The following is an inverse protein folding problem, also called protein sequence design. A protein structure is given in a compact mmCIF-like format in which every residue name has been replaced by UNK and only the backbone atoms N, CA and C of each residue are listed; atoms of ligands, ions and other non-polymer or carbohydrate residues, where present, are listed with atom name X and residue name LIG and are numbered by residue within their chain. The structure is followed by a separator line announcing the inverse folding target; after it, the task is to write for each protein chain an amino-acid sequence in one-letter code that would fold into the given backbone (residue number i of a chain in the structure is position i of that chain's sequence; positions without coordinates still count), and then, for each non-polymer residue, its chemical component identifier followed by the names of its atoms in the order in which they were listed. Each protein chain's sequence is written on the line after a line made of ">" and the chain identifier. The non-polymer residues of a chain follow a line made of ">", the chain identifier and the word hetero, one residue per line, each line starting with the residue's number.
data_IF_688945309701
#
_entry.id   IF_688945309701
#
_cell.length_a   1.000
_cell.length_b   1.000
_cell.length_c   1.000
_cell.angle_alpha   90.00
_cell.angle_beta   90.00
_cell.angle_gamma   90.00
#
_symmetry.space_group_name_H-M   'P 1'
#
loop_
_entity.id
_entity.type
_entity.pdbx_description
1 polymer ?
#
# COMPACT_ATOMS: atom_id res chain seq x y z
N UNK A 1 5.35 -20.86 -24.30
CA UNK A 1 5.19 -20.83 -22.66
C UNK A 1 5.12 -19.33 -22.41
N UNK A 2 4.07 -19.10 -22.39
CA UNK A 2 3.61 -17.89 -21.82
C UNK A 2 2.95 -17.59 -20.41
N UNK A 3 3.51 -17.26 -19.64
CA UNK A 3 3.18 -17.14 -18.55
C UNK A 3 2.00 -16.34 -17.97
N UNK A 4 1.12 -16.64 -16.31
CA UNK A 4 -0.30 -16.15 -17.12
C UNK A 4 0.00 -14.59 -16.46
N UNK A 5 -0.54 -13.83 -16.92
CA UNK A 5 -0.05 -12.12 -16.82
C UNK A 5 -0.95 -12.02 -15.83
N UNK A 6 -0.31 -11.31 -14.81
CA UNK A 6 -1.01 -10.92 -13.69
C UNK A 6 -1.82 -10.08 -13.41
N UNK A 7 -3.16 -10.58 -13.02
CA UNK A 7 -4.62 -9.55 -13.35
C UNK A 7 -4.53 -8.45 -11.79
N UNK A 8 -3.69 -7.38 -12.32
CA UNK A 8 -3.27 -6.22 -11.21
C UNK A 8 -4.46 -5.47 -11.96
N UNK A 9 -5.73 -5.78 -10.82
CA UNK A 9 -6.92 -4.79 -10.89
C UNK A 9 -6.68 -3.24 -10.24
N UNK A 10 -7.58 -2.55 -10.71
CA UNK A 10 -7.44 -0.83 -10.59
C UNK A 10 -7.72 -0.40 -9.12
N UNK A 11 -7.22 0.50 -8.77
CA UNK A 11 -8.19 0.61 -7.62
C UNK A 11 -9.16 1.32 -7.75
N UNK A 12 -10.09 1.14 -6.76
CA UNK A 12 -11.68 2.50 -6.82
C UNK A 12 -11.53 3.23 -5.50
N UNK A 13 -12.65 3.83 -5.96
CA UNK A 13 -12.62 4.87 -4.65
C UNK A 13 -12.95 4.26 -3.02
N UNK A 14 -14.01 3.38 -3.58
CA UNK A 14 -14.32 2.77 -2.34
C UNK A 14 -12.82 1.57 -1.84
N UNK A 15 -12.23 1.04 -2.25
CA UNK A 15 -10.95 0.70 -2.08
C UNK A 15 -10.07 1.67 -1.63
N UNK A 16 -9.91 2.84 -1.21
CA UNK A 16 -9.22 3.72 -0.41
C UNK A 16 -9.77 3.90 0.84
N UNK A 17 -11.49 4.13 0.76
CA UNK A 17 -11.85 4.04 2.06
C UNK A 17 -12.17 3.17 2.51
N UNK A 18 -12.00 2.05 2.31
CA UNK A 18 -11.57 0.99 3.17
C UNK A 18 -10.49 0.73 3.68
N UNK A 19 -9.42 1.36 3.29
CA UNK A 19 -7.59 1.72 3.85
C UNK A 19 -7.75 2.23 4.85
N UNK A 20 -8.52 3.51 4.54
CA UNK A 20 -9.07 4.92 5.37
C UNK A 20 -9.85 4.28 6.68
N UNK A 21 -10.46 3.38 6.60
CA UNK A 21 -11.80 2.89 8.01
C UNK A 21 -11.14 2.11 8.48
N UNK A 22 -9.98 1.13 7.74
CA UNK A 22 -8.53 0.28 8.90
C UNK A 22 -8.05 0.61 9.58
N UNK A 23 -6.96 2.37 8.86
CA UNK A 23 -6.44 2.84 9.82
C UNK A 23 -7.36 3.72 10.76
N UNK A 24 -8.95 4.04 10.91
CA UNK A 24 -9.45 4.83 11.47
C UNK A 24 -9.48 6.12 11.36
N UNK A 25 -9.49 6.86 9.89
CA UNK A 25 -9.03 7.99 9.64
C UNK A 25 -10.21 8.69 8.86
N UNK A 26 -10.99 9.68 9.05
CA UNK A 26 -12.05 10.06 8.73
C UNK A 26 -12.09 10.68 6.99
N UNK A 27 -12.74 10.17 6.32
CA UNK A 27 -12.72 10.55 5.17
C UNK A 27 -14.06 11.22 4.46
N UNK A 28 -15.34 11.86 5.32
CA UNK A 28 -16.52 12.41 4.68
C UNK A 28 -16.14 13.43 4.54
N UNK A 29 -15.42 14.04 4.60
CA UNK A 29 -15.50 15.63 4.19
C UNK A 29 -14.04 15.96 2.57
N UNK A 30 -13.58 14.71 2.57
CA UNK A 30 -12.51 14.51 1.49
C UNK A 30 -12.81 13.84 -0.05
N UNK A 31 -12.46 15.24 -0.65
CA UNK A 31 -12.54 14.65 -2.51
C UNK A 31 -12.01 13.72 -2.67
N UNK A 32 -12.28 12.94 -3.89
CA UNK A 32 -12.18 11.46 -4.24
C UNK A 32 -9.96 11.58 -4.54
N UNK A 33 -9.80 12.76 -4.95
CA UNK A 33 -8.37 13.06 -4.96
C UNK A 33 -7.76 12.78 -3.08
N UNK A 34 -8.13 13.65 -2.24
CA UNK A 34 -7.74 13.98 -1.16
C UNK A 34 -8.05 12.19 -0.15
N UNK A 35 -8.87 11.69 -0.89
CA UNK A 35 -9.25 10.21 -0.18
C UNK A 35 -7.88 9.06 -0.64
N UNK A 36 -7.59 8.93 -2.14
CA UNK A 36 -6.56 8.46 -2.47
C UNK A 36 -5.41 8.84 -2.15
N UNK A 37 -5.08 10.32 -1.81
CA UNK A 37 -3.80 11.12 -1.67
C UNK A 37 -3.58 10.49 -0.33
N UNK A 38 -4.57 10.50 0.98
CA UNK A 38 -4.17 10.48 2.13
C UNK A 38 -4.10 8.75 2.47
N UNK A 39 -5.00 7.75 1.97
CA UNK A 39 -4.69 6.54 1.78
C UNK A 39 -2.94 5.96 1.28
N UNK A 40 -2.83 6.34 0.58
CA UNK A 40 -1.47 6.06 -0.40
C UNK A 40 0.27 6.74 1.04
N UNK A 41 -0.41 7.65 0.91
CA UNK A 41 0.42 8.49 2.26
C UNK A 41 0.61 7.97 3.96
N UNK A 42 -0.61 7.13 4.21
CA UNK A 42 -0.65 6.07 5.46
C UNK A 42 -0.02 4.97 4.67
N UNK A 43 -0.10 4.64 3.85
CA UNK A 43 0.78 3.13 3.56
C UNK A 43 2.05 3.29 3.50
N UNK A 44 2.43 4.26 2.60
CA UNK A 44 3.89 4.97 2.52
C UNK A 44 4.58 5.10 3.72
N UNK A 45 3.43 5.62 4.43
CA UNK A 45 4.59 5.81 6.17
C UNK A 45 4.21 4.65 7.33
N UNK A 46 3.24 3.71 6.54
CA UNK A 46 3.28 2.44 7.60
C UNK A 46 4.88 2.02 7.32
N UNK A 47 4.95 1.42 5.60
CA UNK A 47 6.09 0.57 5.55
C UNK A 47 7.10 1.45 5.71
N UNK A 48 7.13 2.61 5.58
CA UNK A 48 8.76 3.27 5.93
C UNK A 48 9.16 2.96 7.64
N UNK A 49 8.00 3.43 8.44
CA UNK A 49 8.37 2.90 9.75
C UNK A 49 8.48 1.50 10.35
N UNK A 50 7.89 1.03 9.59
CA UNK A 50 8.33 -0.82 9.56
C UNK A 50 9.33 -0.87 9.18
N UNK A 51 9.90 -0.65 7.93
CA UNK A 51 11.37 -0.42 7.65
C UNK A 51 12.15 -0.46 8.72
N UNK A 52 12.64 0.77 8.72
CA UNK A 52 13.19 1.37 9.85
C UNK A 52 13.08 0.87 11.27
N UNK A 53 12.28 0.43 11.37
CA UNK A 53 12.30 -0.11 12.90
C UNK A 53 12.87 -1.69 12.76
N UNK A 54 12.71 -2.10 12.03
CA UNK A 54 12.73 -4.09 11.98
C UNK A 54 14.43 -4.17 11.08
N UNK A 55 15.09 -2.85 10.10
CA UNK A 55 16.41 -2.93 9.65
C UNK A 55 17.29 -3.26 9.89
N UNK A 56 17.36 -2.97 10.89
CA UNK A 56 18.84 -3.31 11.81
C UNK A 56 19.16 -4.80 12.75
N UNK A 57 18.03 -4.95 12.35
CA UNK A 57 17.79 -6.84 13.13
C UNK A 57 17.85 -7.66 12.12
N UNK A 58 17.17 -7.61 11.07
CA UNK A 58 16.77 -8.49 10.00
C UNK A 58 17.60 -7.98 8.78
N UNK A 59 18.13 -6.94 8.29
CA UNK A 59 18.53 -6.32 6.95
C UNK A 59 17.64 -6.04 6.05
N UNK A 60 17.45 -5.02 5.33
CA UNK A 60 16.96 -4.44 4.33
C UNK A 60 16.55 -4.97 3.82
N UNK A 61 16.36 -6.03 2.80
CA UNK A 61 15.60 -6.68 2.42
C UNK A 61 14.84 -7.75 3.28
N UNK A 62 15.47 -8.28 3.75
CA UNK A 62 13.67 -8.74 4.48
C UNK A 62 13.02 -8.19 5.62
N UNK A 63 13.76 -6.81 6.25
CA UNK A 63 12.73 -5.70 6.45
C UNK A 63 11.80 -5.42 5.39
N UNK A 64 11.91 -5.35 4.19
CA UNK A 64 11.51 -4.85 3.08
C UNK A 64 10.14 -5.97 2.82
N UNK A 65 10.43 -7.26 2.57
CA UNK A 65 9.77 -8.21 2.42
C UNK A 65 8.68 -8.13 3.85
N UNK A 66 9.24 -8.21 4.90
CA UNK A 66 8.32 -8.39 6.19
C UNK A 66 7.56 -7.25 6.31
N UNK A 67 7.58 -6.19 6.01
CA UNK A 67 6.89 -5.18 5.74
C UNK A 67 5.99 -5.15 5.27
N UNK A 68 6.36 -5.09 3.44
CA UNK A 68 5.12 -5.56 2.78
C UNK A 68 3.95 -6.24 2.87
N UNK A 69 4.56 -7.55 3.42
CA UNK A 69 3.90 -8.37 3.43
C UNK A 69 2.49 -8.01 4.45
N UNK A 70 2.79 -7.58 5.86
CA UNK A 70 2.17 -7.26 6.93
C UNK A 70 1.23 -5.76 6.30
N UNK A 71 2.07 -4.50 5.77
CA UNK A 71 0.92 -3.22 5.08
C UNK A 71 0.50 -3.97 3.66
N UNK A 72 0.74 -4.54 2.97
CA UNK A 72 0.10 -4.70 1.75
C UNK A 72 -0.20 -6.34 1.60
N UNK A 73 0.39 -7.41 1.56
CA UNK A 73 0.10 -8.62 0.70
C UNK A 73 -0.91 -8.59 1.39
N UNK A 74 -0.99 -8.90 2.93
CA UNK A 74 -2.19 -9.26 3.72
C UNK A 74 -3.48 -8.69 3.95
N UNK A 75 -3.06 -7.53 2.80
CA UNK A 75 -4.61 -6.80 2.86
C UNK A 75 -5.13 -6.81 1.45
N UNK A 76 -4.38 -7.64 0.61
CA UNK A 76 -4.85 -7.64 -0.88
C UNK A 76 -4.40 -6.49 -1.38
N UNK A 77 -3.29 -5.89 -1.53
CA UNK A 77 -2.96 -4.78 -2.25
C UNK A 77 -1.43 -5.27 -2.44
N UNK A 78 -0.76 -4.62 -3.56
CA UNK A 78 0.94 -4.82 -3.88
C UNK A 78 0.71 -3.01 -4.46
N UNK A 79 1.75 -2.62 -4.37
CA UNK A 79 2.81 -1.46 -4.61
C UNK A 79 3.48 -1.37 -6.02
N UNK A 80 3.98 -0.73 -6.32
CA UNK A 80 4.58 -0.65 -7.59
C UNK A 80 6.38 -0.13 -7.17
N UNK A 81 6.49 1.18 -6.35
CA UNK A 81 7.55 1.95 -5.98
C UNK A 81 7.22 2.68 -4.77
N UNK A 82 8.48 2.57 -4.22
CA UNK A 82 8.24 3.64 -2.81
C UNK A 82 9.64 4.07 -2.52
N UNK A 83 9.77 5.77 -2.02
CA UNK A 83 10.55 5.97 -1.45
C UNK A 83 10.30 6.67 0.03
N UNK A 84 11.35 6.04 1.13
CA UNK A 84 11.54 6.40 2.38
C UNK A 84 12.94 7.40 2.56
N UNK A 85 13.34 8.50 1.64
CA UNK A 85 14.10 9.34 1.37
C UNK A 85 13.35 10.37 1.64
N UNK A 86 13.17 11.65 2.87
CA UNK A 86 12.72 12.55 2.34
C UNK A 86 11.29 12.09 3.35
N UNK A 87 10.36 12.43 2.54
CA UNK A 87 8.59 11.91 2.83
C UNK A 87 8.99 10.24 2.49
N UNK A 88 7.84 9.65 2.82
CA UNK A 88 7.42 8.46 2.94
C UNK A 88 6.52 8.23 1.73
N UNK A 89 6.54 8.08 0.36
CA UNK A 89 5.37 8.04 -0.70
C UNK A 89 5.67 7.05 -1.49
N UNK A 90 4.25 6.82 -2.13
CA UNK A 90 4.38 5.68 -2.94
C UNK A 90 4.74 6.46 -4.26
N UNK A 91 5.76 5.61 -5.44
CA UNK A 91 6.09 5.66 -6.61
C UNK A 91 5.12 5.33 -7.77
N UNK A 92 4.96 5.79 -8.27
CA UNK A 92 4.28 5.55 -9.88
C UNK A 92 5.02 4.58 -11.12
N UNK A 93 4.77 3.20 -10.89
CA UNK A 93 5.52 2.71 -12.38
C UNK A 93 4.30 3.05 -13.44
N UNK A 94 4.69 2.87 -14.38
CA UNK A 94 3.57 3.20 -15.56
C UNK A 94 2.19 3.63 -15.48
N UNK A 95 2.25 5.08 -14.68
CA UNK A 95 1.05 5.20 -14.49
C UNK A 95 0.27 4.57 -13.21
N UNK A 96 0.70 3.82 -12.26
CA UNK A 96 -0.07 3.39 -11.24
C UNK A 96 1.13 3.23 -9.93
N UNK A 97 0.50 3.57 -8.37
CA UNK A 97 1.30 3.60 -7.32
C UNK A 97 0.56 2.33 -6.45
N UNK A 98 -0.65 2.16 -7.05
CA UNK A 98 -1.09 1.05 -5.57
C UNK A 98 -2.05 0.05 -7.00
N UNK A 99 -2.03 -1.46 -6.61
CA UNK A 99 -3.13 -1.93 -7.20
C UNK A 99 -3.14 -3.01 -6.01
N UNK A 100 -4.47 -3.88 -6.65
CA UNK A 100 -5.68 -4.87 -5.68
C UNK A 100 -4.86 -6.41 -6.76
N UNK A 101 -4.86 -7.25 -5.36
CA UNK A 101 -4.09 -8.25 -5.70
C UNK A 101 -5.41 -9.66 -5.83
N UNK A 102 -6.78 -9.10 -5.09
CA UNK A 102 -7.58 -9.86 -5.09
C UNK A 102 -9.05 -8.68 -5.32
N UNK A 103 -10.25 -9.56 -5.78
CA UNK A 103 -11.20 -8.57 -5.60
C UNK A 103 -12.00 -8.05 -3.96
N UNK A 104 -11.92 -8.44 -3.22
CA UNK A 104 -11.86 -7.59 -2.02
C UNK A 104 -10.79 -7.78 -0.94
N UNK A 105 -10.60 -6.00 -0.94
CA UNK A 105 -9.25 -5.92 0.05
C UNK A 105 -9.59 -5.55 1.54
N UNK A 106 -8.84 -5.52 2.46
CA UNK A 106 -8.70 -5.36 3.53
C UNK A 106 -10.19 -6.58 4.00
N UNK A 107 -9.78 -7.99 4.47
CA UNK A 107 -10.61 -8.12 5.66
C UNK A 107 -9.29 -8.55 6.16
N UNK A 108 -8.92 -8.34 7.62
CA UNK A 108 -8.06 -9.40 8.51
C UNK A 108 -8.48 -9.79 9.84
N UNK A 109 -8.50 -11.41 9.53
CA UNK A 109 -8.82 -12.05 10.64
C UNK A 109 -7.64 -12.00 11.83
#
# INVERSE_FOLDING_TARGET
>A
MNAPQSMAMAMTKTDYEKILSYYKVPFDKLSNQEIKTKAEDILATKLCKCIKAVEKKVGTQNAIALCTASVFRKKGLKYFDMSCKGRSQLQSRKGRKLAKTRKNIIAVT
#
